data_IF_837457258670
#
_entry.id   IF_837457258670
#
_cell.length_a   1.000
_cell.length_b   1.000
_cell.length_c   1.000
_cell.angle_alpha   90.00
_cell.angle_beta   90.00
_cell.angle_gamma   90.00
#
_symmetry.space_group_name_H-M   'P 1'
#
loop_
_entity.id
_entity.type
_entity.pdbx_description
1 polymer ?
#
# COMPACT_ATOMS: atom_id res chain seq x y z
N UNK A 1 5.81 37.87 16.40
CA UNK A 1 5.57 36.20 16.31
C UNK A 1 6.15 34.94 17.17
N UNK A 2 5.70 34.22 17.50
CA UNK A 2 5.96 33.30 18.77
C UNK A 2 6.68 31.87 18.24
N UNK A 3 7.30 31.21 18.84
CA UNK A 3 8.18 29.84 18.13
C UNK A 3 7.36 28.58 18.09
N UNK A 4 6.43 28.09 19.47
CA UNK A 4 5.46 27.27 19.47
C UNK A 4 4.36 26.80 18.69
N UNK A 5 3.74 27.35 17.43
CA UNK A 5 3.13 27.18 16.67
C UNK A 5 4.09 26.64 15.27
N UNK A 6 5.37 27.06 14.50
CA UNK A 6 6.16 26.82 13.86
C UNK A 6 6.75 25.39 14.81
N UNK A 7 6.84 25.63 15.70
CA UNK A 7 8.01 24.12 16.73
C UNK A 7 6.61 23.03 16.50
N UNK A 8 5.50 23.45 16.85
CA UNK A 8 4.58 22.25 16.50
C UNK A 8 4.22 21.83 15.04
N UNK A 9 4.41 22.55 13.99
CA UNK A 9 4.24 22.17 12.71
C UNK A 9 5.71 21.37 12.21
N UNK A 10 6.72 21.91 12.43
CA UNK A 10 7.75 21.36 12.92
C UNK A 10 8.29 19.41 13.54
N UNK A 11 7.42 19.45 14.38
CA UNK A 11 7.15 18.54 15.22
C UNK A 11 6.07 17.33 14.05
N UNK A 12 5.30 17.69 13.51
CA UNK A 12 4.63 17.03 12.54
C UNK A 12 5.50 16.66 11.81
N UNK A 13 6.64 17.49 10.97
CA UNK A 13 7.41 16.94 9.82
C UNK A 13 8.36 15.95 10.03
N UNK A 14 8.89 16.55 11.49
CA UNK A 14 9.99 15.45 11.92
C UNK A 14 9.41 14.30 12.24
N UNK A 15 8.08 13.86 13.00
CA UNK A 15 7.34 12.90 13.27
C UNK A 15 7.15 12.15 11.86
N UNK A 16 6.82 12.76 10.96
CA UNK A 16 6.76 11.69 9.52
C UNK A 16 8.17 11.43 8.75
N UNK A 17 9.28 12.38 8.88
CA UNK A 17 10.39 12.11 8.78
C UNK A 17 10.90 10.93 9.75
N UNK A 18 10.47 10.48 11.00
CA UNK A 18 11.10 9.92 11.91
C UNK A 18 10.56 8.44 11.05
N UNK A 19 9.08 8.52 10.95
CA UNK A 19 8.40 7.00 10.72
C UNK A 19 8.97 6.57 9.32
N UNK A 20 9.39 7.65 8.43
CA UNK A 20 9.71 6.97 7.12
C UNK A 20 11.27 6.60 7.39
N UNK A 21 11.97 6.79 8.21
CA UNK A 21 13.61 6.87 8.35
C UNK A 21 13.58 4.96 7.78
N UNK A 22 14.58 4.64 7.12
CA UNK A 22 15.65 5.28 6.45
C UNK A 22 16.08 5.89 5.31
N UNK A 23 14.43 5.70 4.66
CA UNK A 23 14.48 5.56 3.43
C UNK A 23 13.96 7.47 3.06
N UNK A 24 13.58 8.05 3.96
CA UNK A 24 13.39 9.63 3.74
C UNK A 24 14.40 10.35 3.69
N UNK A 25 13.81 11.50 2.39
CA UNK A 25 15.56 11.96 1.87
C UNK A 25 15.93 13.49 2.47
N UNK A 26 17.09 13.85 2.99
CA UNK A 26 17.21 14.74 3.88
C UNK A 26 16.86 16.22 3.49
N UNK A 27 16.66 16.35 1.72
CA UNK A 27 16.80 17.56 1.04
C UNK A 27 14.54 17.64 1.12
N UNK A 28 14.11 16.69 0.94
CA UNK A 28 12.57 16.93 1.70
C UNK A 28 12.14 17.39 3.04
N UNK A 29 12.77 17.12 3.63
CA UNK A 29 12.67 17.23 4.96
C UNK A 29 13.05 18.98 5.10
N UNK A 30 14.05 19.28 5.13
CA UNK A 30 14.50 20.67 4.66
C UNK A 30 13.46 21.60 4.19
N UNK A 31 12.93 21.26 3.14
CA UNK A 31 12.18 21.49 2.07
C UNK A 31 10.84 22.32 3.05
N UNK A 32 10.15 20.81 3.68
CA UNK A 32 8.90 20.74 4.66
C UNK A 32 9.36 21.55 5.65
N UNK A 33 10.06 21.38 6.27
CA UNK A 33 10.19 22.43 7.69
C UNK A 33 10.18 24.07 7.30
N UNK A 34 10.72 24.56 6.22
CA UNK A 34 10.69 26.11 5.81
C UNK A 34 9.54 25.86 5.10
N UNK A 35 8.52 24.95 4.15
CA UNK A 35 7.58 25.05 3.86
C UNK A 35 6.24 25.26 4.78
N UNK A 36 6.58 24.46 5.86
CA UNK A 36 5.20 24.53 7.13
C UNK A 36 5.82 26.01 7.93
N UNK A 37 7.16 26.79 8.39
CA UNK A 37 7.10 27.51 9.00
C UNK A 37 6.48 28.57 8.29
N UNK A 38 6.73 28.68 7.24
CA UNK A 38 6.50 29.67 6.05
C UNK A 38 4.73 29.87 6.29
N UNK A 39 3.93 29.14 5.98
CA UNK A 39 2.63 28.81 6.34
C UNK A 39 1.95 29.17 7.48
N UNK A 40 2.73 28.27 8.76
CA UNK A 40 2.30 29.06 10.25
C UNK A 40 2.69 30.35 10.77
N UNK A 41 3.88 31.35 10.12
CA UNK A 41 4.10 32.61 9.87
C UNK A 41 3.10 33.55 9.50
N UNK A 42 2.88 32.83 8.06
CA UNK A 42 1.33 33.72 7.17
C UNK A 42 0.18 33.63 8.56
N UNK A 43 -0.27 32.18 8.80
CA UNK A 43 -1.18 32.09 9.39
C UNK A 43 -0.87 32.83 11.09
N UNK A 44 0.06 33.09 11.60
CA UNK A 44 0.21 34.09 12.62
C UNK A 44 -0.05 35.45 12.34
N UNK A 45 0.17 35.72 11.21
CA UNK A 45 0.53 37.18 10.78
C UNK A 45 -1.61 37.51 10.66
N UNK A 46 -1.93 36.79 9.95
CA UNK A 46 -3.27 36.68 9.57
C UNK A 46 -3.98 37.20 10.87
N UNK A 47 -3.74 36.11 12.03
CA UNK A 47 -4.78 36.17 13.08
C UNK A 47 -4.23 37.20 14.05
N UNK A 48 -2.99 37.81 13.83
CA UNK A 48 -2.54 39.02 14.56
C UNK A 48 -3.29 40.16 14.13
N UNK A 49 -3.29 40.57 12.47
CA UNK A 49 -4.48 41.35 12.17
C UNK A 49 -5.72 41.41 12.56
N UNK A 50 -6.53 40.42 12.71
CA UNK A 50 -7.79 40.31 13.03
C UNK A 50 -8.01 40.21 14.58
N UNK A 51 -6.68 39.69 15.40
CA UNK A 51 -7.26 39.64 16.93
C UNK A 51 -6.66 40.91 17.33
N UNK A 52 -6.10 41.33 16.91
CA UNK A 52 -5.10 42.86 17.28
C UNK A 52 -4.55 43.33 19.10
N UNK A 53 -3.89 41.69 18.93
CA UNK A 53 -3.39 41.41 20.61
C UNK A 53 -1.91 40.84 20.29
N UNK A 54 -1.21 41.17 20.94
CA UNK A 54 0.62 40.88 20.74
C UNK A 54 0.49 39.36 21.02
N UNK A 55 0.03 38.53 21.81
CA UNK A 55 0.46 37.34 22.47
C UNK A 55 -0.93 36.02 21.66
N UNK A 56 -2.19 36.57 21.88
CA UNK A 56 -3.06 35.89 21.60
C UNK A 56 -3.52 35.10 20.32
N UNK A 57 -2.62 35.89 19.07
CA UNK A 57 -2.69 35.27 18.02
C UNK A 57 -2.09 34.25 18.08
N UNK A 58 -1.01 34.09 18.70
CA UNK A 58 -0.08 33.00 18.46
C UNK A 58 -0.86 31.47 19.14
N UNK A 59 -1.46 31.60 20.30
CA UNK A 59 -2.05 30.82 20.80
C UNK A 59 -2.97 30.08 20.11
N UNK A 60 -3.94 31.05 19.26
CA UNK A 60 -4.93 30.32 18.58
C UNK A 60 -4.14 29.50 17.27
N UNK A 61 -3.30 30.31 17.08
CA UNK A 61 -2.16 29.48 15.70
C UNK A 61 -1.92 27.96 16.09
N UNK A 62 -1.37 28.06 17.37
CA UNK A 62 -1.24 27.12 17.86
C UNK A 62 -1.94 25.73 17.65
N UNK A 63 -3.63 26.04 18.32
CA UNK A 63 -4.93 25.17 18.23
C UNK A 63 -5.37 24.91 16.93
N UNK A 64 -4.70 26.32 15.76
CA UNK A 64 -4.99 25.16 14.70
C UNK A 64 -4.35 24.49 14.24
N UNK A 65 -2.81 24.35 14.08
CA UNK A 65 -1.94 24.04 13.65
C UNK A 65 -1.69 22.13 14.45
N UNK A 66 -2.08 22.15 16.02
CA UNK A 66 -1.91 20.89 16.76
C UNK A 66 -3.38 20.18 15.99
N UNK A 67 -4.44 20.95 15.49
CA UNK A 67 -5.54 20.11 15.32
C UNK A 67 -5.74 19.62 13.52
N UNK A 68 -5.12 20.19 13.15
CA UNK A 68 -5.03 20.08 11.49
C UNK A 68 -3.39 19.03 11.35
N UNK A 69 -2.64 19.33 11.82
CA UNK A 69 -1.72 18.32 12.14
C UNK A 69 -2.40 16.77 12.68
N UNK A 70 -2.35 16.82 13.94
CA UNK A 70 -2.54 16.09 14.75
C UNK A 70 -3.71 14.91 14.57
N UNK A 71 -5.09 15.91 14.45
CA UNK A 71 -6.04 14.95 14.35
C UNK A 71 -6.13 13.49 13.39
N UNK A 72 -5.33 13.46 12.87
CA UNK A 72 -5.51 12.18 11.99
C UNK A 72 -4.86 11.53 12.28
N UNK A 73 -3.53 11.54 13.06
CA UNK A 73 -2.70 10.60 14.06
C UNK A 73 -3.57 10.06 15.22
N UNK A 74 -4.39 10.79 15.91
CA UNK A 74 -4.97 10.62 16.96
C UNK A 74 -5.92 9.86 16.53
N UNK A 75 -6.90 10.08 15.46
CA UNK A 75 -8.22 8.93 14.48
C UNK A 75 -7.78 7.44 14.54
N UNK A 76 -6.53 7.81 13.71
CA UNK A 76 -5.80 6.60 13.23
C UNK A 76 -5.15 5.37 14.76
N UNK A 77 -4.78 6.14 15.85
CA UNK A 77 -4.48 5.58 17.19
C UNK A 77 -6.13 4.94 18.22
N UNK A 78 -6.79 5.91 17.54
CA UNK A 78 -7.89 5.47 18.18
C UNK A 78 -8.66 4.38 17.47
N UNK A 79 -8.48 4.31 15.86
CA UNK A 79 -9.38 3.30 15.30
C UNK A 79 -8.69 2.00 16.14
N UNK A 80 -7.16 1.82 15.73
CA UNK A 80 -6.49 0.98 16.28
C UNK A 80 -6.71 0.19 17.92
N UNK A 81 -7.03 1.29 18.71
CA UNK A 81 -7.54 0.88 19.96
C UNK A 81 -8.85 0.01 20.00
N UNK A 82 -9.70 0.78 19.29
CA UNK A 82 -11.21 0.37 18.94
C UNK A 82 -11.47 -0.66 18.19
N UNK A 83 -10.41 -1.35 17.32
CA UNK A 83 -11.06 -2.18 16.25
C UNK A 83 -11.52 -3.51 17.23
N UNK A 84 -11.86 -4.37 16.46
CA UNK A 84 -13.33 -5.33 17.12
C UNK A 84 -14.24 -4.75 18.39
N UNK A 85 -13.99 -3.33 18.66
CA UNK A 85 -14.70 -3.31 20.12
C UNK A 85 -16.39 -2.28 19.36
N UNK A 86 -16.81 -2.46 20.40
CA UNK A 86 -18.35 -1.65 20.62
C UNK A 86 -17.97 -0.55 20.21
N UNK A 87 -16.52 0.61 20.54
CA UNK A 87 -16.33 1.82 20.19
C UNK A 87 -15.53 2.13 18.94
N UNK A 88 -15.29 1.18 18.12
CA UNK A 88 -15.39 1.23 16.79
C UNK A 88 -15.76 2.79 15.92
N UNK A 89 -17.12 2.88 16.48
CA UNK A 89 -17.57 3.90 15.46
C UNK A 89 -17.03 5.58 15.92
N UNK A 90 -16.38 5.36 17.10
CA UNK A 90 -15.71 6.52 17.80
C UNK A 90 -14.28 6.76 16.60
N UNK A 91 -13.90 5.98 16.18
CA UNK A 91 -13.10 6.66 15.03
C UNK A 91 -13.20 7.05 13.33
N UNK A 92 -14.83 7.51 13.54
CA UNK A 92 -15.41 7.88 12.21
C UNK A 92 -15.31 9.23 12.08
N UNK A 93 -14.79 9.52 11.04
CA UNK A 93 -14.45 11.36 10.63
C UNK A 93 -15.58 12.13 11.04
N UNK A 94 -16.54 11.72 10.75
CA UNK A 94 -18.12 12.63 11.14
C UNK A 94 -18.45 13.19 12.80
N UNK A 95 -17.56 12.10 13.17
CA UNK A 95 -17.37 12.61 14.88
C UNK A 95 -16.05 13.53 15.15
N UNK A 96 -15.24 13.37 14.64
CA UNK A 96 -14.09 14.46 15.06
C UNK A 96 -14.25 15.39 14.41
N UNK A 97 -15.13 16.14 12.96
CA UNK A 97 -15.06 17.26 12.62
C UNK A 97 -16.18 18.38 13.47
N UNK A 98 -17.27 18.04 14.43
CA UNK A 98 -17.55 18.60 15.71
C UNK A 98 -16.64 18.93 16.72
N UNK A 99 -16.19 17.74 17.07
CA UNK A 99 -15.65 17.85 18.19
C UNK A 99 -13.99 18.88 18.06
N UNK A 100 -13.57 18.65 16.66
CA UNK A 100 -12.36 19.74 16.41
C UNK A 100 -13.08 21.24 16.43
N UNK A 101 -14.16 21.61 15.64
CA UNK A 101 -15.04 22.95 15.20
C UNK A 101 -15.57 23.05 16.63
N UNK A 102 -15.82 22.72 17.89
CA UNK A 102 -16.28 22.55 19.11
C UNK A 102 -14.83 23.01 19.59
N UNK A 103 -14.16 22.31 19.75
CA UNK A 103 -12.28 22.57 20.70
C UNK A 103 -11.91 23.80 20.06
N UNK A 104 -11.75 24.38 18.39
CA UNK A 104 -11.70 25.29 17.65
C UNK A 104 -12.19 26.68 18.52
N UNK A 105 -13.54 26.51 18.49
CA UNK A 105 -14.68 27.80 19.02
C UNK A 105 -14.53 27.94 20.52
N UNK A 106 -14.26 27.28 21.08
CA UNK A 106 -14.25 27.10 22.83
C UNK A 106 -12.54 28.09 22.73
N UNK A 107 -11.94 27.30 22.16
CA UNK A 107 -10.41 27.66 22.25
C UNK A 107 -10.16 29.69 22.02
N UNK A 108 -10.86 29.90 20.70
CA UNK A 108 -11.24 31.18 20.19
C UNK A 108 -12.20 32.18 21.24
N UNK A 109 -13.19 31.05 21.85
CA UNK A 109 -14.21 32.07 22.94
C UNK A 109 -13.49 32.40 23.87
N UNK A 110 -12.24 31.37 24.37
CA UNK A 110 -11.57 31.73 25.74
C UNK A 110 -10.34 32.78 25.21
N UNK A 111 -9.87 32.50 24.08
CA UNK A 111 -8.40 33.38 24.37
C UNK A 111 -8.79 35.12 24.00
N UNK A 112 -10.22 34.71 23.03
CA UNK A 112 -10.56 36.57 23.38
C UNK A 112 -11.39 36.96 24.15
N UNK A 113 -11.85 35.95 25.33
CA UNK A 113 -12.63 36.44 26.47
C UNK A 113 -11.62 36.77 27.46
N UNK A 114 -10.76 36.46 27.39
CA UNK A 114 -9.51 36.13 28.90
C UNK A 114 -8.93 37.54 29.00
N UNK A 115 -8.71 38.28 30.29
CA UNK A 115 -8.13 39.40 30.54
C UNK A 115 -6.79 38.88 30.84
N UNK A 116 -6.21 37.75 31.31
CA UNK A 116 -4.99 37.28 31.51
C UNK A 116 -4.01 37.69 30.53
N UNK A 117 -2.52 37.94 30.69
CA UNK A 117 -1.64 38.12 30.23
C UNK A 117 -1.57 37.09 29.10
N UNK A 118 -1.58 35.82 29.74
CA UNK A 118 -1.19 34.44 28.53
C UNK A 118 0.49 34.23 28.55
N UNK A 119 0.91 35.20 29.63
CA UNK A 119 2.85 35.00 28.97
C UNK A 119 3.08 33.51 29.50
N UNK A 120 2.84 32.79 30.84
CA UNK A 120 2.05 31.84 31.65
C UNK A 120 2.43 30.39 30.03
N UNK A 121 1.46 30.77 30.11
CA UNK A 121 0.80 29.84 28.80
C UNK A 121 1.44 29.73 27.68
N UNK A 122 1.88 31.20 27.42
CA UNK A 122 3.06 31.13 25.99
C UNK A 122 4.12 30.28 26.17
N UNK A 123 5.01 30.93 27.68
CA UNK A 123 6.18 29.92 27.92
C UNK A 123 6.11 28.41 28.26
N UNK A 124 4.45 28.00 28.47
CA UNK A 124 4.68 26.70 28.46
C UNK A 124 4.75 25.99 27.40
N UNK A 125 3.70 26.73 26.75
CA UNK A 125 3.77 26.48 25.30
C UNK A 125 5.42 26.02 24.20
N UNK A 126 5.57 26.81 24.46
CA UNK A 126 7.20 26.94 24.38
C UNK A 126 7.94 26.05 24.57
N UNK A 127 8.01 25.49 25.74
CA UNK A 127 8.75 24.73 26.80
C UNK A 127 8.08 23.49 26.24
N UNK A 128 7.34 23.38 26.09
CA UNK A 128 7.02 21.76 25.52
C UNK A 128 7.09 21.36 24.39
N UNK A 129 6.94 22.75 22.78
CA UNK A 129 7.34 22.38 21.92
C UNK A 129 8.36 22.35 21.49
N UNK A 130 9.21 22.86 22.31
CA UNK A 130 10.74 22.29 22.20
C UNK A 130 11.19 20.89 22.78
N UNK A 131 10.92 20.63 23.97
CA UNK A 131 10.91 19.16 24.30
C UNK A 131 10.34 18.36 23.48
N UNK A 132 9.36 18.15 23.15
CA UNK A 132 8.60 17.52 21.88
C UNK A 132 9.40 17.53 20.76
N UNK A 133 10.09 18.50 19.78
CA UNK A 133 11.27 18.67 18.73
C UNK A 133 12.18 17.98 19.31
N UNK A 134 12.76 18.30 20.34
CA UNK A 134 14.15 17.83 20.55
C UNK A 134 14.44 16.35 20.92
N UNK A 135 13.29 15.47 21.75
CA UNK A 135 12.85 14.66 22.05
C UNK A 135 12.89 13.44 20.61
N UNK A 136 12.26 14.35 19.41
CA UNK A 136 12.01 13.42 18.21
C UNK A 136 13.50 13.39 17.54
N UNK A 137 14.18 14.93 17.42
CA UNK A 137 15.81 14.99 16.78
C UNK A 137 16.25 13.71 17.21
N UNK A 138 16.69 13.41 18.65
CA UNK A 138 17.28 12.72 19.57
C UNK A 138 16.67 11.12 19.00
N UNK A 139 15.40 11.23 18.91
CA UNK A 139 15.43 9.79 18.28
C UNK A 139 15.49 9.07 16.61
N UNK A 140 15.30 10.27 15.94
CA UNK A 140 15.79 10.20 14.27
C UNK A 140 17.31 10.08 14.62
N UNK A 141 18.01 10.36 15.00
CA UNK A 141 19.60 10.52 15.67
C UNK A 141 20.00 8.86 15.73
N UNK A 142 19.01 8.09 16.68
CA UNK A 142 19.41 6.81 17.39
C UNK A 142 18.76 6.20 16.74
N UNK A 143 17.48 6.44 16.10
CA UNK A 143 17.24 5.17 14.99
C UNK A 143 18.78 4.65 14.18
N UNK A 144 18.46 3.34 13.98
CA UNK A 144 19.19 2.58 13.30
C UNK A 144 19.04 2.65 11.88
N UNK A 145 20.41 3.15 11.41
CA UNK A 145 20.03 2.93 10.06
C UNK A 145 19.93 1.76 9.22
N UNK A 146 19.05 1.24 9.30
CA UNK A 146 18.73 -0.30 9.23
C UNK A 146 18.47 -0.95 7.70
N UNK A 147 19.02 -0.28 6.43
CA UNK A 147 18.70 -0.32 5.44
C UNK A 147 20.17 -0.23 4.75
N UNK A 148 21.06 -1.93 4.42
CA UNK A 148 21.16 -2.53 3.46
C UNK A 148 20.33 -2.85 2.55
N UNK A 149 19.12 -2.05 1.76
CA UNK A 149 18.85 -2.64 1.27
C UNK A 149 19.54 -3.76 0.36
N UNK A 150 19.00 -4.94 -0.66
CA UNK A 150 19.66 -6.00 -1.07
C UNK A 150 19.77 -4.80 -2.77
N UNK A 151 21.04 -4.70 -2.16
CA UNK A 151 21.85 -3.70 -3.50
C UNK A 151 22.27 -5.13 -4.35
N UNK A 152 21.61 -5.90 -4.98
CA UNK A 152 22.09 -6.50 -5.49
C UNK A 152 22.59 -6.38 -6.70
N UNK A 153 23.97 -6.44 -6.75
CA UNK A 153 24.50 -6.06 -8.20
C UNK A 153 23.68 -6.75 -9.50
N UNK A 154 23.27 -7.95 -9.30
CA UNK A 154 22.66 -8.51 -10.12
C UNK A 154 21.17 -8.47 -10.47
N UNK A 155 20.58 -7.01 -10.07
CA UNK A 155 19.65 -6.57 -9.99
C UNK A 155 19.59 -5.54 -11.63
N UNK A 156 21.24 -5.06 -11.58
CA UNK A 156 21.40 -4.57 -12.88
C UNK A 156 21.90 -5.13 -14.03
N UNK A 157 22.61 -6.90 -13.71
CA UNK A 157 22.56 -7.51 -14.92
C UNK A 157 21.64 -7.89 -15.63
N UNK A 158 21.85 -8.05 -17.13
CA UNK A 158 20.83 -8.43 -17.68
C UNK A 158 20.77 -9.76 -17.74
N UNK A 159 19.52 -10.14 -18.19
CA UNK A 159 18.67 -11.39 -18.76
C UNK A 159 19.55 -11.95 -19.80
N UNK A 160 19.59 -13.09 -20.09
CA UNK A 160 20.23 -13.56 -21.45
C UNK A 160 19.07 -13.70 -22.53
N UNK A 161 18.89 -12.87 -23.53
CA UNK A 161 17.77 -13.10 -24.24
C UNK A 161 18.28 -13.98 -25.17
N UNK A 162 17.28 -15.01 -26.05
CA UNK A 162 17.59 -15.67 -27.04
C UNK A 162 16.75 -15.69 -27.91
N UNK A 163 16.49 -14.56 -29.29
CA UNK A 163 15.48 -14.51 -29.90
C UNK A 163 14.49 -13.10 -29.88
N UNK A 164 13.31 -13.70 -30.02
CA UNK A 164 12.70 -12.65 -29.50
C UNK A 164 11.86 -12.90 -28.15
N UNK A 165 11.98 -12.25 -27.07
CA UNK A 165 11.76 -12.48 -26.14
C UNK A 165 9.91 -12.00 -26.14
N UNK A 166 9.37 -12.84 -24.90
CA UNK A 166 7.63 -13.00 -24.73
C UNK A 166 7.19 -11.56 -24.20
N UNK A 167 6.40 -10.77 -24.25
CA UNK A 167 5.81 -9.95 -23.17
C UNK A 167 5.65 -11.02 -22.31
N UNK A 168 5.49 -9.84 -20.76
CA UNK A 168 5.19 -10.76 -19.28
C UNK A 168 4.15 -9.82 -18.96
N UNK A 169 3.20 -10.33 -18.59
CA UNK A 169 2.02 -9.55 -18.04
C UNK A 169 1.89 -10.37 -16.42
N UNK A 170 2.61 -9.75 -15.34
CA UNK A 170 2.75 -10.03 -14.08
C UNK A 170 1.28 -8.82 -13.18
N UNK A 171 0.03 -10.25 -13.55
CA UNK A 171 -1.52 -9.63 -12.62
C UNK A 171 -1.80 -10.08 -11.52
N UNK A 172 -1.76 -9.07 -10.49
CA UNK A 172 -1.68 -9.46 -9.22
C UNK A 172 -3.56 -8.86 -8.66
N UNK A 173 -4.13 -10.05 -8.08
CA UNK A 173 -5.15 -9.61 -7.82
C UNK A 173 -5.08 -9.68 -5.94
N UNK A 174 -5.17 -8.60 -5.48
CA UNK A 174 -5.55 -8.45 -4.07
C UNK A 174 -6.49 -8.79 -3.05
N UNK A 175 -5.60 -10.04 -2.37
CA UNK A 175 -6.90 -10.53 -1.33
C UNK A 175 -7.50 -11.75 -2.12
N UNK A 176 -7.44 -12.03 -2.92
CA UNK A 176 -7.39 -13.23 -3.48
C UNK A 176 -7.19 -14.70 -3.59
N UNK A 177 -8.25 -15.37 -2.67
CA UNK A 177 -8.13 -16.86 -1.66
C UNK A 177 -7.96 -17.79 -2.84
N UNK A 178 -7.50 -19.21 -2.77
CA UNK A 178 -7.62 -20.29 -3.66
C UNK A 178 -8.68 -20.98 -3.71
N UNK A 179 -9.10 -21.13 -5.58
CA UNK A 179 -10.32 -22.00 -5.07
C UNK A 179 -10.79 -23.08 -4.17
N UNK A 180 -9.58 -23.93 -3.86
CA UNK A 180 -9.54 -24.89 -2.93
C UNK A 180 -10.23 -24.32 -1.50
N UNK A 181 -10.04 -23.14 -0.84
CA UNK A 181 -10.67 -22.15 0.05
C UNK A 181 -11.57 -21.76 0.02
N UNK A 182 -12.01 -21.35 -1.50
CA UNK A 182 -13.55 -20.90 -0.86
C UNK A 182 -14.26 -21.97 -1.37
N UNK A 183 -13.74 -23.48 -1.73
CA UNK A 183 -14.85 -24.07 -1.94
C UNK A 183 -15.11 -24.91 0.11
N UNK A 184 -13.92 -24.72 0.32
CA UNK A 184 -13.72 -25.05 1.75
C UNK A 184 -14.71 -24.65 3.02
N UNK A 185 -14.13 -23.50 2.88
CA UNK A 185 -14.63 -21.97 3.94
C UNK A 185 -15.60 -21.24 3.38
N UNK A 186 -16.33 -21.21 2.46
CA UNK A 186 -17.13 -20.33 1.46
C UNK A 186 -18.32 -20.94 0.66
N UNK A 187 -18.61 -22.26 0.75
CA UNK A 187 -19.23 -23.28 0.08
C UNK A 187 -19.47 -22.82 -1.07
N UNK A 188 -18.43 -22.15 -1.86
CA UNK A 188 -18.33 -21.63 -3.39
C UNK A 188 -17.45 -22.87 -4.44
N UNK A 189 -17.91 -23.08 -5.42
CA UNK A 189 -17.18 -23.48 -6.52
C UNK A 189 -16.60 -22.70 -7.18
N UNK A 190 -15.34 -22.32 -7.07
CA UNK A 190 -14.96 -21.41 -8.70
C UNK A 190 -14.51 -22.14 -9.83
N UNK A 191 -15.08 -23.59 -9.93
CA UNK A 191 -14.63 -24.33 -11.49
C UNK A 191 -14.98 -23.79 -12.37
N UNK A 192 -15.54 -22.64 -12.42
CA UNK A 192 -15.65 -21.89 -13.73
C UNK A 192 -14.47 -21.15 -14.25
N UNK A 193 -13.85 -20.23 -13.14
CA UNK A 193 -12.87 -19.60 -14.03
C UNK A 193 -11.65 -20.91 -14.22
N UNK A 194 -11.74 -21.67 -13.17
CA UNK A 194 -10.37 -23.12 -13.56
C UNK A 194 -10.25 -23.36 -14.42
N UNK A 195 -11.67 -23.88 -15.08
CA UNK A 195 -11.88 -24.54 -16.36
C UNK A 195 -11.90 -22.90 -17.23
N UNK A 196 -12.01 -21.72 -17.08
CA UNK A 196 -11.62 -20.90 -18.30
C UNK A 196 -10.63 -21.04 -18.18
N UNK A 197 -9.82 -20.60 -17.31
CA UNK A 197 -8.67 -20.17 -17.29
C UNK A 197 -7.45 -21.54 -17.89
N UNK A 198 -8.04 -22.71 -17.68
CA UNK A 198 -7.49 -24.09 -18.09
C UNK A 198 -7.66 -24.23 -19.64
N UNK A 199 -8.86 -23.75 -20.09
CA UNK A 199 -9.17 -24.08 -21.54
C UNK A 199 -8.19 -22.85 -22.84
N UNK A 200 -7.78 -22.12 -21.89
CA UNK A 200 -7.31 -20.98 -22.31
C UNK A 200 -5.93 -21.15 -22.64
N UNK A 201 -5.19 -22.44 -21.59
CA UNK A 201 -3.98 -22.90 -21.77
C UNK A 201 -3.05 -22.46 -20.02
N UNK A 202 -4.18 -21.91 -19.13
CA UNK A 202 -3.53 -21.49 -17.82
C UNK A 202 -3.27 -22.94 -17.15
N UNK A 203 -2.04 -22.88 -16.19
CA UNK A 203 -1.79 -24.00 -15.84
C UNK A 203 -2.03 -23.28 -14.27
N UNK A 204 -3.36 -24.00 -13.92
CA UNK A 204 -3.82 -23.55 -12.41
C UNK A 204 -3.33 -24.12 -11.04
N UNK A 205 -2.41 -23.74 -10.15
CA UNK A 205 -1.60 -24.24 -9.61
C UNK A 205 -2.15 -24.39 -8.41
N UNK A 206 -2.26 -25.94 -7.51
CA UNK A 206 -2.70 -25.75 -6.16
C UNK A 206 -2.14 -25.67 -5.53
N UNK A 207 -2.72 -25.48 -3.96
CA UNK A 207 -2.63 -25.38 -3.01
C UNK A 207 -1.28 -24.36 -2.97
N UNK A 208 -0.94 -23.56 -3.56
CA UNK A 208 -0.77 -22.07 -3.65
C UNK A 208 -0.56 -21.31 -2.45
N UNK A 209 0.83 -20.97 -1.77
CA UNK A 209 0.62 -19.61 0.07
C UNK A 209 1.07 -18.71 -1.00
N UNK A 210 1.12 -17.49 0.04
CA UNK A 210 2.00 -16.51 0.21
C UNK A 210 2.60 -16.46 1.37
N UNK A 211 3.82 -15.69 1.10
CA UNK A 211 4.79 -16.19 2.06
C UNK A 211 4.23 -14.82 3.53
N UNK A 212 3.71 -13.95 3.39
CA UNK A 212 3.21 -13.06 4.41
C UNK A 212 1.62 -12.99 4.11
N UNK A 213 1.20 -12.14 4.91
CA UNK A 213 -0.24 -11.82 4.81
C UNK A 213 -1.10 -10.20 4.44
N UNK A 214 0.25 -9.83 4.09
CA UNK A 214 0.53 -7.90 3.97
C UNK A 214 1.27 -7.10 2.19
N UNK A 215 0.63 -7.14 2.13
CA UNK A 215 0.43 -6.85 -0.07
C UNK A 215 1.83 -6.08 0.25
N UNK A 216 2.14 -5.21 0.38
CA UNK A 216 3.71 -4.39 0.54
C UNK A 216 4.85 -5.66 0.95
N UNK A 217 4.54 -6.37 1.95
CA UNK A 217 5.61 -7.48 2.41
C UNK A 217 5.94 -8.95 1.15
N UNK A 218 4.55 -8.89 0.52
CA UNK A 218 4.51 -10.31 0.00
C UNK A 218 4.69 -9.76 -1.49
N UNK A 219 4.36 -8.38 -1.91
CA UNK A 219 5.35 -7.78 -3.08
C UNK A 219 7.03 -7.69 -2.77
N UNK A 220 7.02 -7.11 -1.86
CA UNK A 220 8.47 -6.82 -1.72
C UNK A 220 9.26 -8.06 -1.94
N UNK A 221 8.92 -9.18 -1.63
CA UNK A 221 9.32 -10.75 -1.32
C UNK A 221 9.36 -11.05 -2.89
N UNK A 222 8.25 -11.13 -3.70
CA UNK A 222 7.99 -11.58 -5.05
C UNK A 222 8.64 -11.01 -5.40
N UNK A 223 8.69 -10.23 -6.05
CA UNK A 223 9.70 -8.97 -7.21
C UNK A 223 10.67 -8.86 -6.56
N UNK A 224 11.31 -9.19 -5.89
CA UNK A 224 12.84 -9.28 -5.38
C UNK A 224 12.99 -10.75 -5.18
N UNK A 225 12.32 -12.09 -5.73
CA UNK A 225 12.44 -13.69 -5.70
C UNK A 225 13.39 -13.44 -4.43
N UNK A 226 13.36 -13.11 -3.48
CA UNK A 226 13.68 -13.58 -2.21
C UNK A 226 13.02 -13.52 -1.05
N UNK A 227 13.26 -13.86 0.11
CA UNK A 227 12.96 -13.67 1.67
C UNK A 227 13.48 -12.37 2.00
N UNK A 228 12.82 -11.24 2.33
CA UNK A 228 13.30 -10.24 3.00
C UNK A 228 13.75 -10.16 4.82
N UNK A 229 14.52 -9.50 5.52
CA UNK A 229 14.29 -9.36 6.72
C UNK A 229 13.35 -8.86 6.91
N UNK A 230 12.26 -8.25 6.88
CA UNK A 230 11.39 -6.86 7.16
C UNK A 230 11.03 -7.15 8.76
N UNK A 231 11.30 -6.03 9.17
CA UNK A 231 11.58 -5.88 10.67
C UNK A 231 10.00 -6.16 11.24
N UNK A 232 9.95 -7.19 12.29
CA UNK A 232 8.58 -7.42 12.84
C UNK A 232 7.76 -6.73 13.96
N UNK A 233 9.25 -5.65 14.63
CA UNK A 233 8.68 -5.30 15.88
C UNK A 233 8.67 -3.45 15.08
N UNK A 234 8.68 -3.53 13.92
CA UNK A 234 7.53 -2.23 13.41
C UNK A 234 6.38 -2.50 12.95
N UNK A 235 5.65 -0.95 13.10
CA UNK A 235 4.38 -1.00 12.48
C UNK A 235 4.30 -0.87 11.44
N UNK A 236 2.63 -0.99 10.88
CA UNK A 236 2.85 -1.26 9.65
C UNK A 236 2.81 0.88 9.12
N UNK A 237 2.82 1.80 9.67
CA UNK A 237 3.21 2.86 9.19
C UNK A 237 4.82 2.86 8.86
N UNK A 238 5.66 2.21 9.23
CA UNK A 238 6.99 2.04 9.28
C UNK A 238 7.19 1.19 8.14
N UNK A 239 6.90 -0.41 8.19
CA UNK A 239 6.80 -1.46 7.54
C UNK A 239 6.22 -0.66 5.87
N UNK A 240 5.14 -0.36 5.58
CA UNK A 240 4.82 -0.01 4.19
C UNK A 240 5.88 0.95 3.14
N UNK A 241 5.90 2.14 3.79
CA UNK A 241 7.04 3.14 3.38
C UNK A 241 8.46 1.96 2.71
N UNK A 242 9.07 1.47 3.57
CA UNK A 242 10.20 0.69 3.62
C UNK A 242 9.67 -0.53 2.53
N UNK A 243 8.89 -1.25 2.57
CA UNK A 243 8.37 -1.96 1.57
C UNK A 243 8.15 -1.47 0.05
N UNK A 244 7.51 -0.02 -0.05
CA UNK A 244 7.23 0.70 -0.91
C UNK A 244 8.77 0.52 -1.90
N UNK A 245 10.01 0.68 -1.19
CA UNK A 245 11.46 1.51 -1.46
C UNK A 245 12.09 0.26 -2.06
N UNK A 246 11.83 -0.88 -1.70
CA UNK A 246 11.86 -2.07 -1.71
C UNK A 246 11.80 -2.75 -3.13
N UNK A 247 10.01 -2.48 -3.45
CA UNK A 247 9.12 -2.93 -4.46
C UNK A 247 9.98 -2.00 -5.57
N UNK A 248 10.03 -0.38 -5.30
CA UNK A 248 10.71 0.27 -6.06
C UNK A 248 11.94 -0.26 -7.27
N UNK A 249 12.94 -0.88 -6.37
CA UNK A 249 14.19 -1.18 -6.72
C UNK A 249 13.90 -3.25 -6.91
N UNK A 250 12.97 -2.94 -6.88
CA UNK A 250 12.46 -5.11 -6.80
C UNK A 250 13.83 -5.59 -7.78
N UNK A 251 14.32 -7.05 -7.52
CA UNK A 251 15.42 -7.02 -8.72
C UNK A 251 14.56 -7.86 -10.02
N UNK A 252 13.60 -8.73 -10.31
CA UNK A 252 12.55 -8.96 -10.84
C UNK A 252 12.24 -7.71 -12.26
N UNK A 253 11.86 -6.36 -11.71
CA UNK A 253 11.41 -5.71 -12.83
C UNK A 253 13.15 -4.80 -13.34
N UNK A 254 14.03 -4.88 -12.35
CA UNK A 254 14.88 -3.96 -12.80
C UNK A 254 15.96 -4.94 -14.10
N UNK A 255 15.65 -6.27 -13.51
CA UNK A 255 16.27 -6.93 -14.76
C UNK A 255 16.04 -6.95 -15.94
N UNK A 256 14.62 -7.19 -16.07
CA UNK A 256 13.78 -6.76 -17.07
C UNK A 256 14.20 -5.66 -17.86
N UNK A 257 14.08 -4.59 -17.32
CA UNK A 257 14.12 -3.06 -18.25
C UNK A 257 15.61 -3.11 -18.36
N UNK A 258 16.68 -4.10 -17.22
CA UNK A 258 18.20 -3.64 -18.11
C UNK A 258 18.32 -4.65 -19.55
N UNK A 259 17.01 -5.53 -19.54
CA UNK A 259 17.46 -6.19 -20.66
C UNK A 259 16.62 -5.98 -21.92
N UNK A 260 15.96 -4.98 -22.24
CA UNK A 260 15.61 -3.87 -22.84
C UNK A 260 14.03 -4.41 -22.87
N UNK A 261 13.54 -4.63 -21.94
CA UNK A 261 11.96 -4.54 -21.78
C UNK A 261 11.74 -3.14 -21.62
N UNK A 262 10.05 -2.71 -21.88
CA UNK A 262 9.32 -1.66 -21.63
C UNK A 262 8.64 -1.92 -20.49
N UNK A 263 9.00 -1.40 -19.35
CA UNK A 263 8.09 -0.82 -17.55
C UNK A 263 6.95 -0.67 -17.97
N UNK A 264 5.71 -1.32 -17.86
CA UNK A 264 4.47 -0.74 -18.08
C UNK A 264 3.82 -1.56 -16.76
N UNK A 265 3.76 0.39 -15.75
CA UNK A 265 3.42 0.04 -14.11
C UNK A 265 1.70 0.32 -14.33
N UNK A 266 0.90 -0.61 -13.89
CA UNK A 266 -0.26 -0.46 -13.66
C UNK A 266 -0.69 -0.36 -12.33
N UNK A 267 0.28 0.02 -11.21
CA UNK A 267 -0.57 -0.28 -10.01
C UNK A 267 -0.18 0.48 -8.93
N UNK A 268 -0.46 0.49 -7.92
CA UNK A 268 -0.08 1.96 -6.63
C UNK A 268 1.32 2.03 -6.32
N UNK A 269 2.32 0.95 -6.73
CA UNK A 269 3.55 1.37 -6.19
C UNK A 269 4.44 1.57 -7.61
N UNK A 270 5.25 2.60 -7.05
CA UNK A 270 6.59 2.89 -7.40
C UNK A 270 7.46 1.26 -8.01
N UNK A 271 7.77 1.73 -9.33
CA UNK A 271 8.14 -0.05 -9.64
C UNK A 271 9.67 0.08 -11.02
N UNK A 272 10.56 -0.43 -10.55
CA UNK A 272 11.70 0.26 -11.68
C UNK A 272 11.82 1.67 -11.80
N UNK A 273 11.87 1.94 -11.12
CA UNK A 273 12.00 4.24 -11.48
C UNK A 273 10.49 4.21 -12.03
N UNK A 274 9.55 3.58 -12.12
CA UNK A 274 8.05 4.42 -13.08
C UNK A 274 7.26 4.67 -11.96
N UNK A 275 6.87 5.45 -12.42
CA UNK A 275 5.61 5.99 -11.41
C UNK A 275 4.33 5.20 -11.29
N UNK A 276 3.83 4.94 -10.31
CA UNK A 276 2.01 4.05 -10.48
C UNK A 276 1.39 4.72 -10.75
N UNK A 277 0.42 3.98 -11.70
CA UNK A 277 -0.47 4.26 -12.21
C UNK A 277 -1.82 5.32 -11.47
N UNK A 278 -1.90 4.63 -9.92
CA UNK A 278 -2.29 5.38 -9.50
C UNK A 278 -1.99 5.99 -7.93
N UNK A 279 -1.99 6.80 -7.45
CA UNK A 279 -0.93 7.21 -6.67
C UNK A 279 -2.01 7.64 -4.99
N UNK A 280 -2.05 6.30 -4.29
CA UNK A 280 -2.91 6.33 -3.45
C UNK A 280 -2.02 6.89 -2.20
N UNK A 281 -2.98 8.17 -1.18
CA UNK A 281 -2.31 8.76 -0.37
C UNK A 281 -2.62 8.14 0.88
N UNK A 282 -1.19 7.73 1.35
CA UNK A 282 -0.83 6.72 2.33
C UNK A 282 0.04 5.27 2.05
N UNK A 283 -0.17 5.02 1.23
CA UNK A 283 0.31 3.87 0.52
C UNK A 283 1.24 3.39 -0.46
N UNK A 284 0.71 5.03 -1.70
CA UNK A 284 1.94 5.18 -2.42
C UNK A 284 2.85 5.66 -1.99
N UNK A 285 4.20 5.71 -2.05
CA UNK A 285 5.29 5.89 -2.34
C UNK A 285 6.39 6.41 -1.15
N UNK A 286 7.30 6.61 -0.89
CA UNK A 286 8.21 6.50 0.40
C UNK A 286 8.10 7.76 0.40
N UNK A 287 7.64 9.01 0.07
CA UNK A 287 7.58 10.36 0.25
C UNK A 287 6.84 10.85 1.22
N UNK A 288 7.82 12.09 1.96
CA UNK A 288 7.59 12.62 2.82
C UNK A 288 6.24 13.44 2.27
N UNK A 289 5.70 13.99 1.62
CA UNK A 289 4.94 14.13 1.47
C UNK A 289 3.50 13.53 1.10
N UNK A 290 4.14 12.42 0.58
CA UNK A 290 2.78 11.21 0.92
C UNK A 290 2.02 11.26 2.06
N UNK A 291 3.03 10.71 3.15
CA UNK A 291 2.77 10.56 4.68
C UNK A 291 2.56 11.80 5.32
N UNK A 292 2.63 13.25 5.43
CA UNK A 292 1.93 14.16 5.70
C UNK A 292 0.87 14.60 5.33
N UNK A 293 0.91 14.17 4.13
CA UNK A 293 -1.02 14.67 2.95
C UNK A 293 -1.88 13.72 3.59
N UNK A 294 -1.40 12.19 3.83
CA UNK A 294 -2.52 11.14 4.46
C UNK A 294 -2.60 12.04 6.10
N UNK A 295 -1.97 12.63 6.84
CA UNK A 295 -2.45 12.95 8.26
C UNK A 295 -2.88 13.95 8.16
N UNK A 296 -3.27 14.46 7.13
CA UNK A 296 -3.69 16.02 7.60
C UNK A 296 -5.41 15.86 7.44
N UNK A 297 -5.64 16.31 8.72
CA UNK A 297 -7.40 16.82 8.49
C UNK A 297 -8.08 16.63 7.35
N UNK A 298 -8.42 17.60 6.09
CA UNK A 298 -8.33 17.69 5.31
C UNK A 298 -8.33 16.51 4.07
N UNK A 299 -7.18 15.99 4.00
CA UNK A 299 -6.68 14.52 3.12
C UNK A 299 -7.94 13.69 3.55
N UNK A 300 -8.03 13.55 5.01
CA UNK A 300 -8.94 12.25 5.19
C UNK A 300 -10.68 12.43 5.27
N UNK A 301 -10.29 13.68 4.70
CA UNK A 301 -11.88 14.22 4.46
C UNK A 301 -12.07 13.75 2.88
N UNK A 302 -11.32 13.92 2.40
CA UNK A 302 -11.27 13.89 0.91
C UNK A 302 -11.05 12.56 0.52
N UNK A 303 -10.61 11.52 1.53
CA UNK A 303 -10.12 10.26 1.53
C UNK A 303 -11.82 9.63 1.43
N UNK A 304 -12.41 9.88 1.92
CA UNK A 304 -13.65 9.36 1.54
C UNK A 304 -14.45 8.80 0.09
N UNK A 305 -13.66 10.16 -0.28
CA UNK A 305 -14.26 10.00 -1.81
C UNK A 305 -12.94 9.48 -3.12
N UNK A 306 -11.89 9.03 -2.46
CA UNK A 306 -10.96 8.14 -3.09
C UNK A 306 -10.84 7.00 -3.00
N UNK A 307 -12.24 6.27 -2.47
CA UNK A 307 -12.26 4.95 -1.98
C UNK A 307 -13.41 4.78 -3.26
N UNK A 308 -13.84 5.28 -3.57
CA UNK A 308 -15.08 5.21 -4.83
C UNK A 308 -14.31 5.12 -6.26
N UNK A 309 -13.44 5.90 -6.24
CA UNK A 309 -12.68 5.90 -7.74
C UNK A 309 -11.44 4.35 -7.88
N UNK A 310 -11.72 3.66 -6.57
CA UNK A 310 -10.59 2.27 -6.61
C UNK A 310 -11.88 1.73 -7.27
N UNK A 311 -12.89 1.36 -7.87
CA UNK A 311 -13.74 0.68 -8.55
C UNK A 311 -13.06 1.23 -9.84
N UNK A 312 -13.23 2.37 -10.33
CA UNK A 312 -12.81 3.03 -11.63
C UNK A 312 -11.60 2.53 -11.85
N UNK A 313 -10.34 2.86 -10.90
CA UNK A 313 -9.38 2.27 -11.09
C UNK A 313 -9.07 0.81 -11.76
N UNK A 314 -9.77 0.28 -11.14
CA UNK A 314 -9.48 -1.17 -11.14
C UNK A 314 -10.40 -1.87 -12.62
N UNK A 315 -11.64 -1.40 -12.98
CA UNK A 315 -11.97 -1.17 -13.98
C UNK A 315 -11.47 -0.97 -15.14
N UNK A 316 -10.53 0.15 -14.75
CA UNK A 316 -9.55 1.09 -15.89
C UNK A 316 -8.59 0.13 -16.60
N UNK A 317 -7.69 -0.07 -15.31
CA UNK A 317 -6.68 -1.58 -15.33
C UNK A 317 -7.09 -2.83 -16.15
N UNK A 318 -8.19 -3.69 -16.08
CA UNK A 318 -8.52 -4.27 -16.57
C UNK A 318 -8.84 -4.04 -18.10
N UNK A 319 -9.32 -2.94 -18.57
CA UNK A 319 -9.74 -2.15 -19.71
C UNK A 319 -8.30 -2.26 -20.98
N UNK A 320 -7.24 -1.64 -20.00
CA UNK A 320 -6.07 -1.25 -20.85
C UNK A 320 -5.54 -2.45 -21.17
N UNK A 321 -5.59 -3.93 -19.98
CA UNK A 321 -4.69 -4.64 -20.59
C UNK A 321 -4.76 -5.60 -21.73
N UNK A 322 -5.94 -5.99 -22.27
CA UNK A 322 -5.88 -6.36 -23.80
C UNK A 322 -5.43 -5.02 -24.89
N UNK A 323 -5.65 -3.92 -24.61
CA UNK A 323 -4.84 -2.67 -25.36
C UNK A 323 -3.41 -2.53 -25.00
N UNK A 324 -3.09 -2.53 -24.31
CA UNK A 324 -1.41 -2.86 -24.37
C UNK A 324 -0.70 -4.05 -25.11
N UNK A 325 -1.43 -5.29 -25.07
CA UNK A 325 -1.34 -6.24 -25.83
C UNK A 325 -1.64 -6.00 -27.35
N UNK A 326 -2.34 -5.01 -27.97
CA UNK A 326 -2.82 -5.19 -28.80
C UNK A 326 -1.99 -3.91 -29.72
N UNK A 327 -0.77 -3.57 -28.70
CA UNK A 327 0.53 -1.68 -28.71
C UNK A 327 1.38 -2.21 -29.92
N UNK A 328 1.54 -2.15 -30.97
CA UNK A 328 2.48 -2.65 -31.67
C UNK A 328 4.21 -1.74 -30.66
N UNK A 329 5.12 -2.42 -30.59
CA UNK A 329 6.18 -2.46 -29.92
C UNK A 329 7.66 -2.91 -30.81
N UNK A 330 8.69 -2.33 -30.71
CA UNK A 330 9.46 -2.78 -30.93
C UNK A 330 10.79 -3.66 -29.65
N UNK A 331 10.08 -3.47 -28.63
CA UNK A 331 10.69 -3.79 -27.34
C UNK A 331 9.77 -4.69 -26.40
N UNK A 332 10.25 -6.25 -26.15
CA UNK A 332 9.24 -6.36 -25.72
C UNK A 332 8.76 -5.97 -23.56
N UNK A 333 7.23 -5.79 -23.61
CA UNK A 333 6.81 -5.22 -22.72
C UNK A 333 6.54 -6.33 -21.55
N UNK A 334 7.12 -5.68 -20.23
CA UNK A 334 6.39 -5.98 -18.51
C UNK A 334 5.63 -5.24 -18.07
N UNK A 335 4.65 -5.59 -18.18
CA UNK A 335 3.35 -4.83 -17.69
C UNK A 335 2.80 -5.52 -15.99
N UNK A 336 3.63 -4.93 -15.13
CA UNK A 336 2.42 -5.42 -13.86
C UNK A 336 1.46 -4.29 -14.10
N UNK A 337 -0.17 -5.16 -13.40
CA UNK A 337 -0.96 -5.11 -12.85
C UNK A 337 -0.96 -4.99 -11.93
N UNK A 338 -1.80 -4.22 -10.98
CA UNK A 338 -2.27 -4.68 -9.28
C UNK A 338 -3.75 -4.01 -9.43
N UNK A 339 -3.99 -5.07 -9.23
CA UNK A 339 -5.99 -4.99 -8.96
C UNK A 339 -6.01 -5.10 -7.70
N UNK A 340 -6.88 -4.03 -6.67
CA UNK A 340 -7.32 -3.74 -5.46
C UNK A 340 -8.40 -4.60 -5.27
N UNK A 341 -8.55 -5.55 -5.89
CA UNK A 341 -10.04 -6.34 -5.95
C UNK A 341 -9.20 -8.25 -5.64
N UNK A 342 -10.34 -9.03 -4.94
CA UNK A 342 -11.52 -8.31 -4.68
C UNK A 342 -11.69 -7.69 -2.98
N UNK A 343 -10.13 -7.45 -2.38
CA UNK A 343 -9.77 -6.81 -1.48
C UNK A 343 -10.74 -5.45 -1.17
N UNK A 344 -11.32 -5.41 0.56
CA UNK A 344 -11.69 -3.85 0.79
C UNK A 344 -11.00 -2.57 0.53
N UNK A 345 -12.15 -1.74 -0.42
CA UNK A 345 -13.52 -1.84 -0.22
C UNK A 345 -14.40 -2.58 -0.82
N UNK A 346 -15.41 -3.33 -0.73
CA UNK A 346 -16.02 -4.02 -1.46
C UNK A 346 -16.98 -2.95 -2.15
N UNK A 347 -16.83 -2.57 -4.07
CA UNK A 347 -17.84 -1.43 -4.55
C UNK A 347 -18.43 -1.98 -5.19
N UNK A 348 -18.59 -3.73 -5.82
CA UNK A 348 -19.50 -4.59 -6.67
C UNK A 348 -20.10 -5.30 -6.22
N UNK A 349 -21.11 -5.71 -6.61
CA UNK A 349 -21.75 -7.13 -6.38
C UNK A 349 -21.44 -7.99 -7.28
N UNK A 350 -21.97 -9.42 -7.26
CA UNK A 350 -21.54 -10.26 -8.24
C UNK A 350 -22.04 -10.21 -9.58
N UNK A 351 -23.06 -9.07 -10.07
CA UNK A 351 -23.49 -8.39 -11.41
C UNK A 351 -22.59 -7.49 -11.98
N UNK A 352 -21.21 -7.03 -11.02
CA UNK A 352 -21.01 -5.63 -11.04
C UNK A 352 -21.75 -4.18 -10.82
N UNK A 353 -23.33 -4.27 -10.45
CA UNK A 353 -23.54 -3.17 -9.93
C UNK A 353 -23.04 -2.56 -8.45
N UNK A 354 -22.78 -1.21 -8.80
CA UNK A 354 -22.07 -0.78 -7.78
C UNK A 354 -22.82 -0.67 -6.03
N UNK A 355 -22.35 -1.11 -5.06
CA UNK A 355 -22.78 -0.90 -3.98
C UNK A 355 -22.66 0.04 -3.53
N UNK A 356 -23.79 0.42 -2.47
CA UNK A 356 -23.96 1.96 -1.76
C UNK A 356 -22.63 2.17 -0.97
N UNK A 357 -22.18 3.18 -1.25
CA UNK A 357 -21.06 4.21 -0.05
C UNK A 357 -21.76 3.42 1.17
N UNK A 358 -20.55 2.68 1.97
CA UNK A 358 -20.31 2.75 3.35
C UNK A 358 -20.50 1.72 4.11
N UNK A 359 -20.43 0.44 3.48
CA UNK A 359 -20.05 -0.49 4.48
C UNK A 359 -19.18 -0.70 5.40
N UNK A 360 -18.13 -0.28 6.27
CA UNK A 360 -17.39 -0.30 6.75
C UNK A 360 -16.80 -1.33 6.84
N UNK A 361 -15.25 -1.60 6.88
CA UNK A 361 -14.88 -2.80 7.16
C UNK A 361 -14.88 -3.75 8.31
N UNK A 362 -15.20 -3.43 9.04
CA UNK A 362 -15.80 -3.75 10.39
C UNK A 362 -17.31 -4.51 10.09
N UNK A 363 -18.10 -3.59 9.21
CA UNK A 363 -19.70 -4.27 8.89
C UNK A 363 -19.64 -5.17 7.86
N UNK A 364 -18.50 -5.39 6.87
CA UNK A 364 -18.56 -5.67 5.64
C UNK A 364 -18.00 -7.52 6.07
N UNK A 365 -18.98 -7.79 5.42
CA UNK A 365 -19.12 -9.53 5.54
C UNK A 365 -18.78 -10.14 4.67
N UNK A 366 -18.71 -11.64 4.61
CA UNK A 366 -18.01 -12.48 3.59
C UNK A 366 -19.13 -12.31 2.38
N UNK A 367 -20.18 -11.96 2.18
CA UNK A 367 -20.83 -11.77 1.67
C UNK A 367 -20.64 -10.77 0.19
N UNK A 368 -20.14 -9.99 0.42
CA UNK A 368 -19.92 -8.70 0.03
C UNK A 368 -18.15 -8.88 -1.12
N UNK A 369 -17.35 -9.86 0.25
CA UNK A 369 -16.32 -9.99 -0.45
C UNK A 369 -16.15 -10.98 -1.65
N UNK A 370 -16.95 -11.81 -1.58
CA UNK A 370 -17.46 -13.63 -1.84
C UNK A 370 -18.26 -12.84 -4.23
N UNK A 371 -19.36 -11.74 -3.38
CA UNK A 371 -19.79 -11.09 -4.56
C UNK A 371 -18.88 -10.06 -5.23
N UNK A 372 -17.82 -9.18 -5.10
CA UNK A 372 -16.98 -9.11 -5.55
C UNK A 372 -15.89 -9.37 -6.14
N UNK A 373 -15.37 -10.49 -5.89
CA UNK A 373 -14.73 -11.86 -6.58
C UNK A 373 -15.40 -12.53 -7.42
N UNK A 374 -16.58 -12.94 -7.28
CA UNK A 374 -17.45 -13.45 -8.58
C UNK A 374 -17.39 -12.27 -9.42
N UNK A 375 -17.60 -11.25 -9.55
CA UNK A 375 -17.69 -10.29 -10.58
C UNK A 375 -16.26 -9.81 -11.03
N UNK A 376 -15.01 -9.87 -10.23
CA UNK A 376 -13.89 -9.77 -10.87
C UNK A 376 -13.58 -11.07 -11.75
N UNK A 377 -13.98 -12.53 -11.26
CA UNK A 377 -13.61 -13.53 -12.45
C UNK A 377 -14.32 -13.13 -14.16
N UNK A 378 -15.48 -12.57 -13.94
CA UNK A 378 -15.84 -12.22 -15.07
C UNK A 378 -14.71 -11.25 -15.92
N UNK A 379 -13.95 -9.82 -15.10
CA UNK A 379 -13.19 -9.24 -15.01
C UNK A 379 -11.73 -9.57 -15.61
N UNK A 380 -11.54 -10.97 -15.39
CA UNK A 380 -10.07 -11.41 -15.26
C UNK A 380 -10.41 -12.43 -16.50
N UNK A 381 -11.64 -13.14 -16.50
CA UNK A 381 -11.88 -13.60 -17.93
C UNK A 381 -11.70 -13.05 -19.16
N UNK A 382 -12.22 -12.11 -18.95
CA UNK A 382 -12.36 -11.19 -20.20
C UNK A 382 -11.00 -10.59 -20.36
N UNK A 383 -9.90 -9.84 -19.26
CA UNK A 383 -8.94 -9.16 -20.03
C UNK A 383 -7.62 -10.63 -20.59
N UNK A 384 -8.02 -11.84 -19.40
CA UNK A 384 -6.79 -12.52 -20.29
C UNK A 384 -6.90 -13.23 -21.22
N UNK A 385 -8.14 -13.48 -21.85
CA UNK A 385 -8.62 -14.09 -23.01
C UNK A 385 -8.32 -12.54 -24.01
N UNK A 386 -8.59 -11.41 -23.85
CA UNK A 386 -8.13 -10.31 -24.75
C UNK A 386 -6.74 -9.81 -25.19
N UNK A 387 -6.13 -10.18 -23.74
CA UNK A 387 -4.46 -10.20 -23.62
C UNK A 387 -4.10 -11.36 -24.83
N UNK A 388 -4.78 -12.32 -24.77
CA UNK A 388 -4.01 -13.55 -25.82
C UNK A 388 -4.43 -13.22 -26.72
N UNK A 389 -5.64 -12.96 -27.31
CA UNK A 389 -6.30 -12.84 -28.89
C UNK A 389 -5.41 -11.81 -29.32
N UNK A 390 -5.38 -10.88 -28.64
CA UNK A 390 -4.54 -9.29 -29.24
C UNK A 390 -2.78 -9.51 -29.34
N UNK A 391 -2.16 -10.25 -28.60
CA UNK A 391 -0.63 -10.00 -28.38
C UNK A 391 -0.28 -11.06 -29.73
N UNK A 392 0.78 -9.90 -30.18
CA UNK A 392 1.52 -10.63 -31.96
C UNK A 392 2.26 -12.21 -31.64
N UNK A 393 2.83 -11.97 -30.45
CA UNK A 393 3.69 -13.48 -29.90
C UNK A 393 2.58 -13.75 -28.68
N UNK A 394 2.67 -15.31 -28.44
CA UNK A 394 2.35 -15.49 -27.04
C UNK A 394 2.97 -15.10 -26.07
N UNK A 395 2.42 -14.09 -24.82
CA UNK A 395 3.26 -14.02 -23.71
C UNK A 395 3.17 -14.82 -22.92
N UNK A 396 3.74 -14.66 -21.56
CA UNK A 396 3.95 -14.65 -20.24
C UNK A 396 2.71 -13.89 -19.79
N UNK A 397 2.20 -14.96 -19.09
CA UNK A 397 1.21 -14.44 -18.40
C UNK A 397 0.72 -14.85 -16.28
N UNK A 398 1.22 -14.38 -16.09
CA UNK A 398 1.71 -14.33 -14.24
C UNK A 398 0.26 -14.28 -13.82
N UNK A 399 -0.98 -14.69 -13.08
CA UNK A 399 -2.04 -14.23 -12.59
C UNK A 399 -2.00 -14.76 -11.42
N UNK A 400 -2.03 -13.93 -10.14
CA UNK A 400 -1.32 -14.34 -9.12
C UNK A 400 -1.93 -13.32 -7.63
N UNK A 401 -2.43 -14.23 -6.57
CA UNK A 401 -2.78 -13.53 -5.22
C UNK A 401 -1.67 -12.69 -4.63
N UNK A 402 -1.67 -12.03 -3.84
CA UNK A 402 -0.23 -11.28 -3.11
C UNK A 402 -0.74 -12.05 -1.47
N UNK A 403 -2.04 -12.44 -1.73
CA UNK A 403 -3.09 -12.95 -0.14
C UNK A 403 -3.64 -13.35 -0.24
N UNK A 404 -4.34 -14.42 1.02
CA UNK A 404 -6.08 -14.63 1.15
C UNK A 404 -6.90 -13.74 1.47
N UNK A 405 -8.44 -14.44 2.02
CA UNK A 405 -9.16 -13.21 3.04
C UNK A 405 -8.48 -12.89 4.55
N UNK A 406 -8.27 -11.56 5.02
CA UNK A 406 -7.98 -11.99 6.27
C UNK A 406 -8.76 -12.02 7.01
N UNK A 407 -10.07 -11.63 6.99
CA UNK A 407 -11.47 -11.45 8.09
C UNK A 407 -12.57 -12.52 7.95
N UNK A 408 -11.81 -13.86 8.06
CA UNK A 408 -12.96 -14.76 8.47
C UNK A 408 -13.11 -15.08 9.97
N UNK A 409 -13.77 -14.97 10.30
CA UNK A 409 -13.68 -15.70 11.57
C UNK A 409 -13.16 -17.05 12.07
N UNK A 410 -12.66 -17.23 13.41
CA UNK A 410 -12.47 -18.78 13.67
C UNK A 410 -11.02 -19.40 13.18
N UNK A 411 -10.77 -20.28 13.39
CA UNK A 411 -9.42 -20.98 13.99
C UNK A 411 -8.88 -21.11 12.69
N UNK A 412 -9.63 -21.09 11.40
CA UNK A 412 -9.03 -21.25 9.88
C UNK A 412 -8.33 -19.80 9.65
N UNK A 413 -8.69 -18.84 9.97
CA UNK A 413 -8.00 -17.45 9.50
C UNK A 413 -6.49 -17.23 9.23
N UNK A 414 -5.55 -17.98 10.17
CA UNK A 414 -4.52 -18.12 9.43
C UNK A 414 -3.77 -18.35 8.64
N UNK A 415 -5.23 -19.65 7.91
CA UNK A 415 -4.71 -20.75 6.88
C UNK A 415 -5.03 -20.03 5.45
N UNK A 416 -6.32 -19.48 6.18
CA UNK A 416 -6.69 -18.81 4.62
C UNK A 416 -6.25 -17.00 4.06
N UNK A 417 -5.33 -16.85 5.16
CA UNK A 417 -4.77 -15.58 4.66
C UNK A 417 -3.39 -15.67 4.22
N UNK A 418 -3.23 -17.24 4.19
CA UNK A 418 -2.16 -17.27 2.98
C UNK A 418 -2.40 -18.12 1.54
N UNK A 419 -3.87 -18.65 1.79
CA UNK A 419 -3.98 -19.48 0.01
C UNK A 419 -4.12 -18.37 -1.02
N UNK A 420 -3.78 -19.09 -1.72
CA UNK A 420 -4.09 -17.55 -3.35
C UNK A 420 -4.36 -18.58 -4.58
N UNK A 421 -4.85 -17.58 -5.05
CA UNK A 421 -4.54 -18.00 -6.51
C UNK A 421 -3.61 -17.85 -7.07
N UNK A 422 -3.60 -18.78 -8.04
CA UNK A 422 -2.14 -18.85 -8.83
C UNK A 422 -2.18 -19.72 -10.23
N UNK A 423 -2.43 -18.85 -11.28
CA UNK A 423 -2.29 -19.25 -12.41
C UNK A 423 -1.25 -18.58 -13.52
N UNK A 424 -0.63 -19.45 -14.28
CA UNK A 424 0.41 -19.11 -14.92
C UNK A 424 0.18 -19.35 -16.91
N UNK A 425 0.58 -18.16 -17.75
CA UNK A 425 0.23 -19.28 -18.78
C UNK A 425 1.55 -18.90 -19.27
N UNK A 426 1.92 -19.85 -20.27
CA UNK A 426 3.78 -20.57 -20.26
C UNK A 426 3.77 -21.37 -21.74
N UNK A 427 3.65 -19.59 -22.84
CA UNK A 427 4.33 -20.42 -24.15
C UNK A 427 5.16 -21.32 -24.38
N UNK A 428 5.08 -22.18 -25.50
CA UNK A 428 5.85 -23.21 -25.99
C UNK A 428 6.47 -24.02 -24.47
N UNK A 429 6.02 -24.45 -23.68
CA UNK A 429 6.85 -25.31 -23.06
C UNK A 429 5.23 -26.39 -22.10
N UNK A 430 5.72 -27.06 -22.12
CA UNK A 430 4.87 -28.12 -21.50
C UNK A 430 4.74 -28.14 -19.84
N UNK A 431 5.35 -26.86 -18.83
CA UNK A 431 5.36 -26.66 -17.68
C UNK A 431 5.40 -28.21 -16.65
N UNK A 432 6.60 -29.03 -17.14
CA UNK A 432 6.70 -30.24 -16.26
C UNK A 432 7.37 -29.77 -15.47
N UNK A 433 8.31 -28.67 -15.06
CA UNK A 433 9.11 -28.13 -14.05
C UNK A 433 7.62 -27.33 -13.04
N UNK A 434 6.54 -26.97 -13.56
CA UNK A 434 5.93 -26.45 -12.27
C UNK A 434 5.58 -27.49 -11.50
N UNK A 435 4.82 -27.47 -10.35
CA UNK A 435 4.71 -28.06 -8.96
C UNK A 435 3.62 -27.70 -8.32
N UNK A 436 3.00 -28.53 -7.39
CA UNK A 436 1.76 -28.00 -6.44
C UNK A 436 2.86 -27.13 -5.26
N UNK A 437 2.14 -25.78 -4.81
CA UNK A 437 2.36 -25.27 -3.39
C UNK A 437 3.33 -24.38 -4.38
N UNK A 438 3.74 -24.33 -5.29
CA UNK A 438 4.65 -23.26 -5.29
C UNK A 438 4.41 -21.42 -4.50
N UNK A 439 5.30 -20.93 -3.79
CA UNK A 439 5.25 -20.02 -3.30
C UNK A 439 5.73 -19.11 -4.29
N UNK A 440 4.88 -17.89 -4.56
CA UNK A 440 5.30 -16.45 -5.70
C UNK A 440 6.63 -16.30 -5.35
N UNK A 441 7.55 -16.45 -4.72
CA UNK A 441 9.12 -16.10 -4.21
C UNK A 441 9.99 -16.94 -5.25
N UNK A 442 8.69 -17.76 -5.77
CA UNK A 442 9.99 -18.60 -7.25
C UNK A 442 8.93 -17.79 -8.15
N UNK A 443 8.30 -17.84 -8.45
CA UNK A 443 7.87 -17.56 -9.84
C UNK A 443 8.76 -16.81 -10.52
N UNK A 444 8.85 -15.68 -10.36
CA UNK A 444 10.01 -15.28 -11.25
C UNK A 444 11.27 -15.87 -11.24
N UNK A 445 11.45 -16.38 -10.05
CA UNK A 445 13.06 -17.70 -10.48
C UNK A 445 12.25 -18.46 -11.63
N UNK A 446 11.38 -19.22 -11.38
CA UNK A 446 11.17 -20.16 -12.60
C UNK A 446 10.80 -19.96 -13.76
N UNK A 447 10.31 -18.81 -14.26
CA UNK A 447 10.26 -17.97 -15.69
C UNK A 447 12.10 -17.62 -16.07
N UNK A 448 12.47 -16.69 -14.86
CA UNK A 448 13.70 -16.89 -15.53
C UNK A 448 14.87 -18.15 -15.83
N UNK A 449 14.78 -19.26 -14.83
CA UNK A 449 15.35 -20.74 -15.58
C UNK A 449 14.77 -20.58 -16.92
N UNK A 450 13.63 -20.95 -17.25
CA UNK A 450 13.40 -21.51 -18.20
C UNK A 450 13.48 -20.58 -19.29
N UNK A 451 12.96 -19.46 -19.07
CA UNK A 451 12.92 -18.45 -20.56
C UNK A 451 14.47 -17.55 -20.88
N UNK A 452 15.06 -17.23 -20.12
CA UNK A 452 16.35 -16.56 -19.84
C UNK A 452 17.68 -16.97 -19.13
N UNK A 453 17.75 -18.29 -19.96
CA UNK A 453 18.29 -18.99 -19.55
C UNK A 453 19.40 -19.19 -17.76
N UNK A 454 18.81 -18.48 -17.26
CA UNK A 454 19.24 -18.27 -15.79
C UNK A 454 19.29 -19.56 -14.97
N UNK A 455 19.94 -19.10 -13.65
CA UNK A 455 19.99 -20.86 -12.81
C UNK A 455 19.65 -20.37 -11.21
N UNK A 456 18.73 -20.09 -10.90
CA UNK A 456 18.62 -19.50 -9.66
C UNK A 456 18.27 -21.04 -9.11
N UNK A 457 18.53 -21.30 -7.85
CA UNK A 457 18.23 -21.90 -6.79
C UNK A 457 16.45 -21.96 -6.50
N UNK A 458 15.78 -22.45 -6.24
CA UNK A 458 14.29 -22.71 -5.47
C UNK A 458 14.59 -22.47 -4.31
N UNK A 459 13.72 -21.38 -3.69
CA UNK A 459 13.51 -20.96 -2.23
C UNK A 459 12.83 -22.26 -1.51
N UNK A 460 12.52 -22.45 -0.21
CA UNK A 460 12.03 -23.46 0.09
C UNK A 460 10.45 -22.59 0.25
N UNK A 461 9.41 -23.27 -0.17
CA UNK A 461 8.01 -22.88 -0.07
C UNK A 461 7.53 -23.00 0.85
N UNK A 462 7.64 -21.43 2.04
CA UNK A 462 8.06 -21.55 3.65
C UNK A 462 6.44 -20.55 3.34
N UNK A 463 4.89 -21.13 3.77
CA UNK A 463 3.79 -19.73 4.29
C UNK A 463 4.47 -19.33 5.77
N UNK A 464 4.26 -18.12 6.40
CA UNK A 464 3.55 -17.98 7.75
C UNK A 464 2.75 -19.24 8.37
N UNK A 465 3.25 -19.98 9.36
CA UNK A 465 2.64 -20.47 10.49
C UNK A 465 2.91 -19.97 11.98
N UNK A 466 1.59 -19.66 12.66
CA UNK A 466 1.95 -19.30 13.89
C UNK A 466 2.64 -20.14 14.53
N UNK A 467 3.19 -21.18 14.73
CA UNK A 467 4.31 -21.94 14.81
C UNK A 467 5.74 -21.47 14.77
N UNK A 468 6.10 -21.46 13.35
CA UNK A 468 7.32 -20.91 12.88
C UNK A 468 7.10 -20.00 11.57
N UNK A 469 7.28 -18.87 12.47
CA UNK A 469 7.50 -17.60 10.71
C UNK A 469 8.62 -17.56 10.34
N UNK A 470 8.93 -17.28 9.23
CA UNK A 470 10.47 -17.41 8.51
C UNK A 470 10.95 -16.82 9.28
N UNK A 471 12.42 -16.81 9.31
CA UNK A 471 13.60 -15.95 9.87
C UNK A 471 12.95 -14.24 9.32
N UNK A 472 12.54 -13.80 9.84
CA UNK A 472 12.24 -11.80 9.37
C UNK A 472 10.71 -11.78 8.77
N UNK A 473 9.81 -12.55 9.29
CA UNK A 473 8.65 -12.99 8.91
C UNK A 473 7.90 -13.00 10.36
N UNK A 474 7.31 -12.22 11.41
CA UNK A 474 6.26 -12.59 12.33
C UNK A 474 5.07 -11.81 11.91
N UNK A 475 4.10 -12.20 12.30
CA UNK A 475 2.97 -12.23 11.88
C UNK A 475 2.74 -10.69 12.83
N UNK A 476 1.73 -9.91 11.86
CA UNK A 476 0.73 -8.72 12.06
C UNK A 476 -0.14 -9.42 13.18
N UNK A 477 -0.03 -9.35 14.41
CA UNK A 477 -1.11 -9.27 15.64
C UNK A 477 -1.46 -7.91 15.64
#
# INVERSE_FOLDING_TARGET
LAAHPVLFGWLFVLHGYAVLQPIGRLQDLFLYLAGVAGAILILQLVLALLVRHPRKPAILASACVVLFCFMGEWRLQLEVWTQGSRWAWLARMRWWLPVAGTFLFCSWVWVLRTSRTLVTTRRYLDAVSTLLVAVTLVGIFRAPRLLVLPSSELAKAPLSINGHPPDIYFILTDAYTSPESLKAYWDYDDSALVNCLTGLGFHVLKNARSNATSTPVCLATYLNMNYLPIPSDKSMASKVPYCCEIINRAEAPARLKASGYEVRNLSIFDVAGKDPFYRFPGISGPSLSAFLWSRLALAMLLNERVFESFGDVNLKIFSLLPQIAAEGSTQPKFVYAHLMMPHWPYLFDQQGRRIRRGVPPEEAGPEEYLGQLIYENTLITNAVAGILKNSKTPPIIILQGDHGYRNIPGPHRSEEAVTILNALYLPGSEADWLYSGITPVNTFRLIFNHYFGQHYSYLPDVAPTATNPPAGLQDDK
#
